data_IF_293047019025
#
_entry.id   IF_293047019025
#
_cell.length_a   1.000
_cell.length_b   1.000
_cell.length_c   1.000
_cell.angle_alpha   90.00
_cell.angle_beta   90.00
_cell.angle_gamma   90.00
#
_symmetry.space_group_name_H-M   'P 1'
#
loop_
_entity.id
_entity.type
_entity.pdbx_description
1 polymer ?
#
# COMPACT_ATOMS: atom_id res chain seq x y z
N UNK A 1 -23.79 19.00 0.91
CA UNK A 1 -25.14 17.95 0.12
C UNK A 1 -24.90 17.01 -1.19
N UNK A 2 -25.73 16.35 -1.27
CA UNK A 2 -25.79 15.15 -2.00
C UNK A 2 -26.62 15.72 -3.24
N UNK A 3 -26.09 15.32 -4.55
CA UNK A 3 -26.75 14.12 -5.68
C UNK A 3 -26.02 13.60 -6.50
N UNK A 4 -25.79 12.26 -6.45
CA UNK A 4 -25.57 11.29 -7.73
C UNK A 4 -26.36 11.15 -8.71
N UNK A 5 -26.08 11.11 -10.19
CA UNK A 5 -26.85 10.25 -11.07
C UNK A 5 -26.03 9.67 -12.09
N UNK A 6 -26.07 8.43 -11.53
CA UNK A 6 -25.56 7.29 -12.74
C UNK A 6 -26.91 7.30 -13.51
N UNK A 7 -27.02 7.27 -15.14
CA UNK A 7 -26.34 6.09 -15.86
C UNK A 7 -27.41 6.80 -17.37
N UNK A 8 -27.04 5.74 -18.64
CA UNK A 8 -27.22 5.59 -19.44
C UNK A 8 -27.05 6.83 -20.60
N UNK A 9 -25.49 5.92 -21.56
CA UNK A 9 -25.81 5.78 -22.90
C UNK A 9 -24.95 5.23 -24.06
N UNK A 10 -25.77 3.95 -24.20
CA UNK A 10 -25.22 2.72 -24.82
C UNK A 10 -26.75 3.55 -26.09
N UNK A 11 -25.96 3.87 -27.68
CA UNK A 11 -26.97 3.99 -28.38
C UNK A 11 -27.31 5.38 -28.70
N UNK A 12 -26.36 5.91 -30.06
CA UNK A 12 -26.96 6.45 -31.50
C UNK A 12 -27.03 6.27 -32.33
N UNK A 13 -28.05 6.76 -33.49
CA UNK A 13 -28.77 5.77 -34.59
C UNK A 13 -27.35 6.07 -35.54
N UNK A 14 -27.51 5.28 -36.71
CA UNK A 14 -26.25 5.30 -37.95
C UNK A 14 -27.38 5.85 -38.82
N UNK A 15 -26.89 6.63 -39.79
CA UNK A 15 -27.56 6.60 -41.09
C UNK A 15 -27.78 5.36 -41.36
N UNK A 16 -28.33 5.37 -42.69
CA UNK A 16 -29.10 3.60 -43.56
C UNK A 16 -27.91 3.11 -44.37
N UNK A 17 -26.76 4.13 -44.55
CA UNK A 17 -25.60 3.76 -45.95
C UNK A 17 -24.76 3.93 -45.43
N UNK A 18 -23.99 4.24 -44.25
CA UNK A 18 -22.73 3.77 -43.70
C UNK A 18 -21.33 4.79 -44.21
N UNK A 19 -21.65 5.90 -44.40
CA UNK A 19 -20.85 6.85 -44.81
C UNK A 19 -20.18 8.52 -44.42
N UNK A 20 -18.98 8.31 -44.21
CA UNK A 20 -18.36 9.29 -43.28
C UNK A 20 -18.06 10.79 -44.38
N UNK A 21 -18.65 11.84 -43.52
CA UNK A 21 -18.36 12.74 -44.39
C UNK A 21 -17.16 13.32 -44.61
N UNK A 22 -16.30 13.31 -45.54
CA UNK A 22 -15.36 14.87 -46.15
C UNK A 22 -15.62 15.60 -46.97
N UNK A 23 -14.69 17.00 -46.76
CA UNK A 23 -14.44 18.04 -47.79
C UNK A 23 -13.36 18.55 -47.14
N UNK A 24 -12.13 18.53 -47.65
CA UNK A 24 -11.86 19.03 -48.75
C UNK A 24 -11.46 20.55 -48.93
N UNK A 25 -10.83 21.84 -48.96
CA UNK A 25 -9.00 21.30 -49.49
C UNK A 25 -8.00 22.15 -49.41
N UNK A 26 -6.94 22.36 -48.97
CA UNK A 26 -5.61 23.19 -49.83
C UNK A 26 -5.04 24.59 -49.52
N UNK A 27 -3.91 24.24 -49.00
CA UNK A 27 -2.49 24.63 -48.96
C UNK A 27 -2.01 26.16 -48.70
N UNK A 28 -0.92 26.12 -47.86
CA UNK A 28 0.61 26.41 -47.56
C UNK A 28 0.93 28.25 -47.04
N UNK A 29 2.10 27.59 -46.03
CA UNK A 29 2.21 28.20 -45.20
C UNK A 29 2.18 29.20 -43.87
N UNK A 30 2.67 28.89 -42.94
CA UNK A 30 3.53 28.97 -42.25
C UNK A 30 4.14 28.85 -41.20
N UNK A 31 5.66 28.88 -40.55
CA UNK A 31 6.10 27.96 -39.18
C UNK A 31 5.42 28.91 -38.34
N UNK A 32 4.59 28.67 -37.42
CA UNK A 32 4.48 28.98 -36.04
C UNK A 32 3.70 27.92 -35.40
N UNK A 33 4.86 27.43 -34.59
CA UNK A 33 4.80 26.93 -33.00
C UNK A 33 4.24 27.88 -32.22
N UNK A 34 3.13 27.60 -31.92
CA UNK A 34 2.67 28.31 -30.69
C UNK A 34 2.17 26.99 -29.82
N UNK A 35 3.23 27.15 -29.33
CA UNK A 35 3.47 26.79 -27.71
C UNK A 35 2.35 27.73 -27.01
N UNK A 36 1.23 26.73 -26.83
CA UNK A 36 -0.08 26.87 -25.67
C UNK A 36 -0.41 25.87 -24.34
N UNK A 37 0.49 25.32 -24.33
CA UNK A 37 0.16 24.30 -23.25
C UNK A 37 0.86 24.74 -22.02
N UNK A 38 1.79 25.72 -21.59
CA UNK A 38 2.70 26.21 -20.34
C UNK A 38 1.39 27.02 -19.59
N UNK A 39 0.73 27.48 -20.17
CA UNK A 39 -0.08 28.48 -19.29
C UNK A 39 -1.65 28.00 -18.53
N UNK A 40 -2.13 27.08 -19.37
CA UNK A 40 -3.34 26.79 -18.77
C UNK A 40 -2.78 25.53 -17.60
N UNK A 41 -1.96 24.90 -17.61
CA UNK A 41 -1.43 23.80 -16.78
C UNK A 41 -0.73 24.06 -15.57
N UNK A 42 0.37 25.24 -15.61
CA UNK A 42 0.67 25.52 -14.75
C UNK A 42 -0.51 26.19 -14.00
N UNK A 43 -1.73 27.38 -14.63
CA UNK A 43 -2.58 28.04 -13.75
C UNK A 43 -3.47 26.75 -12.73
N UNK A 44 -3.52 25.68 -13.23
CA UNK A 44 -4.76 25.03 -12.40
C UNK A 44 -3.89 24.35 -11.51
N UNK A 45 -2.39 24.07 -11.15
CA UNK A 45 -1.40 23.35 -10.69
C UNK A 45 -1.39 24.36 -9.30
N UNK A 46 -0.70 25.67 -9.58
CA UNK A 46 -0.92 26.81 -8.45
C UNK A 46 -2.28 26.81 -8.05
N UNK A 47 -3.24 27.12 -9.04
CA UNK A 47 -4.81 26.94 -8.19
C UNK A 47 -5.02 26.12 -6.99
N UNK A 48 -4.33 24.73 -7.36
CA UNK A 48 -4.86 23.65 -6.61
C UNK A 48 -4.02 23.92 -5.31
N UNK A 49 -3.15 24.15 -4.97
CA UNK A 49 -1.87 24.56 -3.99
C UNK A 49 -2.27 25.25 -3.31
N UNK A 50 -2.62 26.71 -3.99
CA UNK A 50 -3.01 27.99 -3.38
C UNK A 50 -4.78 27.86 -2.81
N UNK A 51 -5.41 26.78 -3.41
CA UNK A 51 -6.51 26.35 -2.47
C UNK A 51 -6.39 25.65 -1.34
N UNK A 52 -5.23 24.89 -1.03
CA UNK A 52 -5.49 23.79 -0.15
C UNK A 52 -4.48 24.81 1.13
N UNK A 53 -3.47 25.73 0.80
CA UNK A 53 -3.09 27.11 1.84
C UNK A 53 -4.48 27.97 2.20
N UNK A 54 -5.29 27.87 1.32
CA UNK A 54 -6.55 28.93 1.62
C UNK A 54 -7.45 28.16 2.31
N UNK A 55 -7.73 26.90 2.43
CA UNK A 55 -8.56 26.31 3.10
C UNK A 55 -8.31 25.59 4.46
N UNK A 56 -7.05 26.56 4.97
CA UNK A 56 -6.87 26.36 6.29
C UNK A 56 -5.99 25.21 7.00
N UNK A 57 -6.24 24.08 5.94
CA UNK A 57 -5.32 22.97 6.25
C UNK A 57 -3.85 23.02 6.81
N UNK A 58 -2.84 24.25 6.18
CA UNK A 58 -1.73 23.98 6.60
C UNK A 58 -1.28 24.92 8.21
N UNK A 59 -2.62 26.03 8.61
CA UNK A 59 -2.62 25.99 9.73
C UNK A 59 -3.02 25.45 10.95
N UNK A 60 -4.01 24.46 10.77
CA UNK A 60 -4.10 23.34 11.45
C UNK A 60 -2.83 22.25 11.97
N UNK A 61 -2.36 21.70 11.01
CA UNK A 61 -1.62 21.17 10.87
C UNK A 61 -0.19 21.57 11.19
N UNK A 62 -0.29 22.82 11.27
CA UNK A 62 0.79 23.78 12.28
C UNK A 62 0.27 23.85 13.75
N UNK A 63 -1.24 24.05 13.75
CA UNK A 63 -1.36 24.03 14.87
C UNK A 63 -1.55 22.80 16.05
N UNK A 64 -1.69 21.54 15.61
CA UNK A 64 -1.78 20.09 16.05
C UNK A 64 0.01 19.82 16.52
N UNK A 65 0.92 20.08 15.43
CA UNK A 65 2.74 20.34 15.70
C UNK A 65 2.61 21.34 16.73
N UNK A 66 2.57 22.77 17.11
CA UNK A 66 2.69 23.26 18.24
C UNK A 66 1.76 22.71 19.30
N UNK A 67 0.82 22.04 19.37
CA UNK A 67 0.13 21.78 20.57
C UNK A 67 0.92 20.55 20.80
N UNK A 68 2.19 19.96 20.31
CA UNK A 68 2.67 18.58 20.41
C UNK A 68 1.28 17.30 20.41
N UNK A 69 0.24 17.65 19.65
CA UNK A 69 -0.54 16.69 19.45
C UNK A 69 -0.28 15.28 18.55
N UNK A 70 0.58 16.09 17.54
CA UNK A 70 1.50 15.62 16.54
C UNK A 70 3.09 16.06 16.31
N UNK A 71 3.82 14.84 16.80
CA UNK A 71 5.18 15.41 16.85
C UNK A 71 5.72 15.83 15.71
N UNK A 72 5.40 15.43 14.26
CA UNK A 72 5.53 16.21 13.08
C UNK A 72 4.73 15.49 12.25
N UNK A 73 4.85 16.35 10.64
CA UNK A 73 3.68 15.75 9.65
C UNK A 73 4.61 16.13 8.30
N UNK A 74 5.15 15.00 7.42
CA UNK A 74 4.98 15.54 6.32
C UNK A 74 3.87 15.39 5.09
N UNK A 75 3.67 16.11 4.18
CA UNK A 75 2.47 16.05 3.40
C UNK A 75 3.10 16.20 2.04
N UNK A 76 2.68 15.86 1.04
CA UNK A 76 2.68 15.38 -0.25
C UNK A 76 1.33 15.81 -1.38
N UNK A 77 1.11 16.65 -1.90
CA UNK A 77 0.63 16.77 -3.19
C UNK A 77 0.45 16.20 -4.33
N UNK A 78 0.51 15.03 -5.24
CA UNK A 78 0.70 14.97 -6.49
C UNK A 78 -0.28 15.38 -7.55
N UNK A 79 -0.46 15.63 -8.40
CA UNK A 79 -1.14 15.49 -10.04
C UNK A 79 0.04 15.31 -11.09
N UNK A 80 -0.83 14.71 -11.44
CA UNK A 80 -0.17 14.12 -12.85
C UNK A 80 0.92 13.40 -12.87
N UNK A 81 1.49 13.08 -11.88
CA UNK A 81 2.69 12.55 -11.10
C UNK A 81 3.99 13.88 -10.88
N UNK A 82 3.37 15.08 -10.97
CA UNK A 82 4.09 15.84 -10.59
C UNK A 82 3.44 16.71 -9.04
N UNK A 83 4.90 16.93 -8.00
CA UNK A 83 5.15 17.38 -7.06
C UNK A 83 3.84 18.91 -7.04
N UNK A 84 2.96 18.96 -6.48
CA UNK A 84 2.04 20.15 -6.32
C UNK A 84 2.39 20.96 -5.64
N UNK A 85 2.43 20.18 -4.35
CA UNK A 85 2.83 20.63 -2.81
C UNK A 85 3.60 19.32 -2.08
N UNK A 86 4.86 20.23 -1.55
CA UNK A 86 5.17 19.14 -0.54
C UNK A 86 5.46 20.14 0.88
N UNK A 87 4.74 19.77 1.91
CA UNK A 87 5.35 20.63 3.23
C UNK A 87 5.61 20.08 4.37
N UNK A 88 6.16 20.24 5.51
CA UNK A 88 6.85 19.99 6.69
C UNK A 88 6.44 20.76 7.90
N UNK A 89 5.88 19.79 8.84
CA UNK A 89 5.31 20.77 9.98
C UNK A 89 6.04 19.92 11.60
N UNK A 90 6.35 20.77 12.10
CA UNK A 90 6.62 20.05 13.95
C UNK A 90 8.14 19.45 13.62
N UNK A 91 8.61 18.12 14.45
CA UNK A 91 9.83 17.47 14.09
C UNK A 91 9.50 16.47 14.74
N UNK A 92 10.57 15.35 13.39
CA UNK A 92 11.10 13.89 13.61
C UNK A 92 11.23 13.27 14.96
N UNK A 93 11.70 14.19 15.79
CA UNK A 93 12.13 14.16 17.35
C UNK A 93 12.24 14.86 17.96
N UNK A 94 11.32 14.99 19.21
CA UNK A 94 11.04 16.88 19.77
C UNK A 94 11.61 16.67 20.78
N UNK A 95 12.46 15.88 21.39
CA UNK A 95 13.61 16.06 22.26
C UNK A 95 14.60 16.87 22.32
N UNK A 96 14.84 16.16 21.03
CA UNK A 96 16.48 16.77 19.91
C UNK A 96 15.61 17.98 19.01
N UNK A 97 14.83 18.48 19.26
CA UNK A 97 13.71 19.61 18.36
C UNK A 97 14.01 19.25 16.75
N UNK A 98 14.53 17.79 16.20
CA UNK A 98 15.06 17.59 15.03
C UNK A 98 13.65 17.72 13.87
N UNK A 99 13.98 19.15 13.20
CA UNK A 99 12.99 19.49 12.27
C UNK A 99 12.34 18.38 11.25
N UNK A 100 11.22 18.00 10.69
CA UNK A 100 10.98 16.92 9.79
C UNK A 100 11.40 17.71 8.36
N UNK A 101 12.03 16.76 7.74
CA UNK A 101 12.46 16.91 6.75
C UNK A 101 11.82 15.64 5.29
N UNK A 102 12.22 16.56 4.16
CA UNK A 102 11.93 15.53 2.66
C UNK A 102 12.24 14.19 2.83
N UNK A 103 13.38 14.43 3.68
CA UNK A 103 14.39 12.54 3.71
C UNK A 103 14.13 12.10 4.86
N UNK A 104 13.13 12.73 5.76
CA UNK A 104 12.78 11.94 6.79
C UNK A 104 12.19 10.04 6.76
N UNK A 105 12.79 9.37 7.64
CA UNK A 105 12.57 7.69 7.21
C UNK A 105 11.04 7.57 8.29
N UNK A 106 10.43 6.86 7.76
CA UNK A 106 9.13 6.91 8.38
C UNK A 106 8.64 5.61 8.41
N UNK A 107 8.52 4.85 10.11
CA UNK A 107 7.65 3.39 9.97
C UNK A 107 6.75 3.57 9.01
N UNK A 108 6.17 3.09 8.05
CA UNK A 108 4.88 3.02 7.57
C UNK A 108 3.61 1.95 7.74
N UNK A 109 4.28 1.30 8.50
CA UNK A 109 3.08 -0.32 9.34
C UNK A 109 2.30 -1.13 7.93
N UNK A 110 1.06 -0.82 8.20
CA UNK A 110 -0.16 -0.92 7.12
C UNK A 110 -0.01 -0.73 5.69
N UNK A 111 0.77 0.29 5.54
CA UNK A 111 0.77 1.04 4.07
C UNK A 111 1.61 0.16 3.29
N UNK A 112 2.49 -0.93 4.46
CA UNK A 112 3.20 -2.28 3.38
C UNK A 112 2.37 -2.93 2.51
N UNK A 113 1.28 -2.89 2.99
CA UNK A 113 0.39 -3.97 2.12
C UNK A 113 -0.08 -3.35 1.10
N UNK A 114 0.20 -2.42 0.71
CA UNK A 114 -0.26 -1.59 -0.98
C UNK A 114 1.55 -2.08 -1.26
N UNK A 115 2.41 -2.43 -1.46
CA UNK A 115 3.66 -2.89 -1.48
C UNK A 115 3.97 -4.01 -1.67
N UNK A 116 3.35 -5.13 -1.01
CA UNK A 116 3.13 -6.52 -0.79
C UNK A 116 2.10 -7.05 -2.24
N UNK A 117 0.80 -5.98 -1.99
CA UNK A 117 -0.09 -6.34 -3.06
C UNK A 117 0.42 -5.74 -4.54
N UNK A 118 1.24 -4.70 -4.56
CA UNK A 118 1.83 -4.67 -6.04
C UNK A 118 3.10 -5.63 -6.46
N UNK A 119 3.47 -6.60 -5.46
CA UNK A 119 4.53 -7.53 -5.35
C UNK A 119 4.19 -8.69 -6.10
N UNK A 120 2.51 -9.25 -5.77
CA UNK A 120 1.65 -10.40 -5.78
C UNK A 120 1.57 -10.33 -7.18
N UNK A 121 1.03 -9.05 -7.72
CA UNK A 121 0.32 -8.11 -8.48
C UNK A 121 1.09 -8.41 -9.59
N UNK A 122 2.23 -8.34 -9.53
CA UNK A 122 3.79 -8.66 -10.53
C UNK A 122 3.59 -9.99 -11.06
N UNK A 123 3.56 -11.01 -10.01
CA UNK A 123 3.83 -12.02 -10.16
C UNK A 123 2.48 -13.09 -10.80
N UNK A 124 1.24 -12.65 -10.64
CA UNK A 124 -0.17 -12.67 -11.11
C UNK A 124 0.41 -12.28 -12.77
N UNK A 125 0.61 -11.01 -13.12
CA UNK A 125 1.05 -10.84 -14.27
C UNK A 125 2.39 -11.79 -14.90
N UNK A 126 3.17 -12.16 -13.94
CA UNK A 126 4.03 -13.27 -14.36
C UNK A 126 3.24 -14.41 -14.74
N UNK A 127 1.95 -14.77 -14.38
CA UNK A 127 1.36 -15.83 -14.66
C UNK A 127 1.58 -17.31 -13.73
N UNK A 128 2.09 -16.74 -12.28
CA UNK A 128 2.48 -17.48 -11.61
C UNK A 128 1.28 -18.13 -10.48
N UNK A 129 0.13 -17.23 -10.55
CA UNK A 129 -0.81 -17.73 -9.57
C UNK A 129 -2.44 -17.34 -10.46
N UNK A 130 -3.83 -18.01 -10.22
CA UNK A 130 -4.55 -17.16 -10.19
C UNK A 130 -5.28 -16.73 -9.17
N UNK A 131 -6.33 -15.50 -8.86
CA UNK A 131 -7.01 -14.97 -8.08
C UNK A 131 -7.52 -15.84 -7.01
N UNK A 132 -8.08 -16.82 -7.43
CA UNK A 132 -9.42 -18.00 -6.97
C UNK A 132 -8.56 -19.38 -6.55
N UNK A 133 -7.20 -19.17 -6.59
CA UNK A 133 -6.20 -20.04 -6.23
C UNK A 133 -6.42 -20.38 -4.83
N UNK A 134 -6.27 -22.06 -4.24
CA UNK A 134 -6.36 -22.09 -2.68
C UNK A 134 -5.34 -21.69 -2.51
N UNK A 135 -4.95 -21.27 -1.27
CA UNK A 135 -3.55 -20.37 -0.54
C UNK A 135 -2.78 -21.92 -0.46
N UNK A 136 -3.74 -23.56 0.06
CA UNK A 136 -2.99 -24.84 0.32
C UNK A 136 -2.60 -25.20 -1.33
N UNK A 137 -2.67 -24.75 -2.14
CA UNK A 137 -1.98 -24.80 -3.18
C UNK A 137 -0.24 -24.56 -3.23
N UNK A 138 -0.12 -23.43 -2.41
CA UNK A 138 1.18 -23.06 -2.69
C UNK A 138 1.97 -22.95 -1.12
N UNK A 139 1.35 -23.17 -0.22
CA UNK A 139 1.10 -23.31 0.95
C UNK A 139 1.04 -24.54 1.43
N UNK A 140 1.20 -25.67 2.02
CA UNK A 140 0.90 -26.90 2.09
C UNK A 140 0.63 -27.02 3.70
N UNK A 141 1.53 -26.37 4.68
CA UNK A 141 0.86 -26.48 5.91
C UNK A 141 -0.40 -26.05 6.14
N UNK A 142 -0.92 -25.41 5.44
CA UNK A 142 -2.46 -25.01 5.56
C UNK A 142 -3.58 -25.66 5.37
N UNK A 143 -3.34 -27.17 4.43
CA UNK A 143 -4.15 -28.09 4.33
C UNK A 143 -5.22 -28.24 5.42
N UNK A 144 -4.76 -28.41 6.57
CA UNK A 144 -5.65 -28.77 7.77
C UNK A 144 -6.06 -28.08 8.62
N UNK A 145 -6.29 -26.82 8.40
CA UNK A 145 -6.88 -25.72 8.67
C UNK A 145 -8.22 -25.94 9.35
N UNK A 146 -8.56 -25.59 10.25
CA UNK A 146 -10.11 -25.79 10.86
C UNK A 146 -11.06 -24.23 10.89
N UNK A 147 -11.86 -24.21 11.43
CA UNK A 147 -12.49 -22.85 11.99
C UNK A 147 -13.50 -23.24 13.03
N UNK A 148 -13.22 -21.79 13.84
CA UNK A 148 -14.40 -21.51 15.10
C UNK A 148 -15.98 -22.22 14.27
N UNK A 149 -16.53 -23.02 15.49
CA UNK A 149 -18.18 -22.71 15.51
C UNK A 149 -18.76 -21.30 15.74
N UNK A 150 -20.10 -21.28 15.41
CA UNK A 150 -20.67 -20.10 15.41
C UNK A 150 -20.60 -19.79 17.15
N UNK A 151 -20.76 -19.16 17.70
CA UNK A 151 -20.81 -19.38 19.20
C UNK A 151 -19.77 -20.08 20.01
N UNK A 152 -18.64 -20.58 19.42
CA UNK A 152 -17.55 -21.10 20.05
C UNK A 152 -17.04 -20.61 21.37
N UNK A 153 -17.13 -21.34 22.96
CA UNK A 153 -16.58 -20.63 24.07
C UNK A 153 -14.82 -21.47 24.05
N UNK A 154 -14.69 -22.40 23.04
CA UNK A 154 -13.30 -23.33 23.81
C UNK A 154 -12.85 -23.34 22.24
N UNK A 155 -11.63 -22.98 21.85
CA UNK A 155 -10.71 -23.20 20.79
C UNK A 155 -10.93 -24.49 20.17
N UNK A 156 -10.85 -25.74 21.05
CA UNK A 156 -11.12 -26.62 20.02
C UNK A 156 -12.43 -27.06 19.58
N UNK A 157 -13.71 -25.68 19.64
CA UNK A 157 -14.93 -26.36 19.42
C UNK A 157 -15.03 -25.65 17.68
N UNK A 158 -14.64 -26.45 17.02
CA UNK A 158 -13.89 -26.03 15.54
C UNK A 158 -14.87 -27.04 14.47
N UNK A 159 -15.14 -26.97 13.44
CA UNK A 159 -15.81 -27.24 12.14
C UNK A 159 -14.62 -27.76 10.64
N UNK A 160 -15.07 -28.20 9.99
CA UNK A 160 -14.36 -28.18 8.74
C UNK A 160 -14.35 -27.03 7.57
N UNK A 161 -13.49 -26.67 6.87
CA UNK A 161 -13.61 -25.62 6.20
C UNK A 161 -14.44 -25.81 5.06
N UNK A 162 -15.78 -25.10 4.87
CA UNK A 162 -16.58 -25.59 3.79
C UNK A 162 -15.99 -25.22 2.39
N UNK A 163 -15.18 -24.61 2.25
CA UNK A 163 -13.98 -24.21 0.94
C UNK A 163 -12.68 -23.75 1.66
N UNK A 164 -11.93 -24.08 0.99
CA UNK A 164 -10.15 -23.82 1.10
C UNK A 164 -9.67 -21.91 1.05
N UNK A 165 -8.93 -21.65 1.58
CA UNK A 165 -9.48 -19.38 1.62
C UNK A 165 -8.35 -19.60 0.55
N UNK A 166 -8.56 -18.71 -0.46
CA UNK A 166 -8.19 -17.88 -1.97
C UNK A 166 -7.39 -17.30 -1.39
N UNK A 167 -6.29 -16.87 -2.24
CA UNK A 167 -5.48 -15.95 -2.90
C UNK A 167 -6.74 -14.55 -3.02
N UNK A 168 -7.21 -14.55 -3.50
CA UNK A 168 -8.67 -12.84 -3.63
C UNK A 168 -8.75 -12.92 -2.58
N UNK A 169 -9.48 -13.68 -1.52
CA UNK A 169 -9.85 -13.95 -0.23
C UNK A 169 -8.11 -13.20 0.80
N UNK A 170 -7.15 -13.53 0.25
CA UNK A 170 -5.90 -12.71 1.28
C UNK A 170 -6.27 -11.80 1.26
N UNK A 171 -5.96 -11.02 -0.06
CA UNK A 171 -5.86 -9.80 -0.90
C UNK A 171 -7.30 -9.15 -0.22
N UNK A 172 -8.25 -9.71 0.06
CA UNK A 172 -9.87 -8.74 0.76
C UNK A 172 -9.77 -8.71 2.39
N UNK A 173 -8.63 -9.80 2.76
CA UNK A 173 -8.91 -10.06 4.27
C UNK A 173 -10.00 -10.54 4.27
N UNK A 174 -11.06 -11.40 3.57
CA UNK A 174 -12.36 -12.20 3.84
C UNK A 174 -11.74 -13.58 3.80
N UNK A 175 -10.66 -13.98 4.01
CA UNK A 175 -9.60 -15.37 4.04
C UNK A 175 -10.18 -16.23 5.48
N UNK A 176 -10.68 -15.30 6.38
CA UNK A 176 -11.13 -16.24 7.89
C UNK A 176 -10.36 -15.95 8.80
N UNK A 177 -8.88 -15.53 8.67
CA UNK A 177 -8.01 -14.96 9.63
C UNK A 177 -8.19 -14.34 10.53
N UNK A 178 -7.80 -14.23 11.89
CA UNK A 178 -7.38 -13.20 12.48
C UNK A 178 -6.13 -12.25 12.50
N UNK A 179 -5.62 -11.34 13.52
CA UNK A 179 -4.70 -10.71 13.61
C UNK A 179 -4.04 -10.92 14.68
N UNK A 180 -5.10 -11.27 16.05
CA UNK A 180 -4.05 -11.00 17.07
C UNK A 180 -4.31 -10.23 18.32
N UNK A 181 -4.92 -8.76 17.75
CA UNK A 181 -4.33 -7.46 18.52
C UNK A 181 -5.98 -6.60 18.39
N UNK A 182 -6.61 -7.08 17.63
CA UNK A 182 -7.80 -5.92 17.69
C UNK A 182 -9.03 -6.64 18.20
N UNK A 183 -9.32 -7.88 18.22
CA UNK A 183 -10.87 -8.07 17.88
C UNK A 183 -11.57 -9.25 19.35
N UNK A 184 -10.01 -9.34 20.40
CA UNK A 184 -10.06 -10.06 21.81
C UNK A 184 -10.78 -11.08 22.01
N UNK A 185 -10.69 -11.79 20.36
CA UNK A 185 -11.48 -13.49 20.29
C UNK A 185 -10.68 -14.51 20.76
N UNK A 186 -11.50 -15.20 21.16
CA UNK A 186 -10.63 -16.80 20.98
C UNK A 186 -9.26 -17.12 20.09
N UNK A 187 -9.74 -16.42 19.05
CA UNK A 187 -8.30 -16.88 18.25
C UNK A 187 -7.25 -15.77 18.23
N UNK A 188 -7.41 -14.63 18.63
CA UNK A 188 -7.06 -13.56 19.02
C UNK A 188 -5.48 -13.91 19.80
N UNK A 189 -6.45 -14.60 20.88
CA UNK A 189 -5.52 -14.80 22.12
C UNK A 189 -4.52 -16.12 22.07
N UNK A 190 -4.52 -16.79 20.86
CA UNK A 190 -3.92 -17.87 20.47
C UNK A 190 -3.17 -17.32 19.54
N UNK A 191 -3.05 -16.24 18.52
CA UNK A 191 -2.25 -15.66 17.68
C UNK A 191 -1.18 -15.35 18.78
N UNK A 192 -1.41 -14.13 19.91
CA UNK A 192 -0.82 -13.76 20.80
C UNK A 192 0.01 -14.98 21.80
N UNK A 193 -0.55 -16.29 22.33
CA UNK A 193 -0.09 -17.21 22.83
C UNK A 193 0.91 -17.74 22.09
N UNK A 194 0.72 -18.17 20.67
CA UNK A 194 1.89 -19.12 20.01
C UNK A 194 2.73 -18.23 19.61
N UNK A 195 2.73 -16.68 19.97
CA UNK A 195 3.92 -15.82 18.82
C UNK A 195 4.04 -16.39 17.23
N UNK A 196 2.43 -15.53 16.39
CA UNK A 196 2.41 -16.22 15.20
C UNK A 196 3.44 -14.80 14.84
N UNK A 197 2.78 -13.44 15.69
CA UNK A 197 3.75 -12.30 14.72
C UNK A 197 5.04 -12.33 15.85
N UNK A 198 5.91 -13.29 15.95
CA UNK A 198 6.91 -13.38 16.09
C UNK A 198 7.84 -11.90 15.35
N UNK A 199 8.87 -10.98 16.04
CA UNK A 199 9.47 -10.25 14.99
C UNK A 199 10.54 -10.59 14.29
N UNK A 200 10.86 -11.79 15.23
CA UNK A 200 12.19 -12.32 14.81
C UNK A 200 12.34 -13.56 13.66
N UNK A 201 11.08 -14.23 14.20
CA UNK A 201 10.77 -15.22 13.25
C UNK A 201 10.59 -14.66 11.56
N UNK A 202 10.77 -15.79 10.59
CA UNK A 202 10.40 -15.69 9.16
C UNK A 202 9.32 -15.51 8.65
N UNK A 203 8.43 -15.39 7.36
CA UNK A 203 7.75 -15.60 7.05
C UNK A 203 6.86 -17.30 6.98
N UNK A 204 7.97 -17.97 6.61
CA UNK A 204 8.07 -20.07 6.93
C UNK A 204 6.95 -19.93 8.34
N UNK A 205 7.83 -20.03 9.40
CA UNK A 205 8.11 -20.15 11.06
C UNK A 205 6.32 -19.43 11.17
N UNK A 206 6.03 -18.14 11.04
CA UNK A 206 4.74 -17.65 11.06
C UNK A 206 3.58 -18.58 9.97
N UNK A 207 3.67 -19.41 8.85
CA UNK A 207 2.71 -20.03 8.39
C UNK A 207 3.03 -21.32 9.36
N UNK A 208 4.06 -22.05 9.70
CA UNK A 208 3.59 -22.94 10.17
C UNK A 208 3.24 -22.95 11.57
N UNK A 209 3.50 -21.78 12.29
CA UNK A 209 2.85 -21.29 13.70
C UNK A 209 1.56 -21.44 13.59
N UNK A 210 0.80 -20.40 12.48
CA UNK A 210 -0.80 -20.52 11.61
C UNK A 210 -1.42 -21.67 11.07
N UNK A 211 -1.00 -22.90 11.29
CA UNK A 211 -1.34 -24.20 10.57
C UNK A 211 -1.80 -24.42 11.90
N UNK A 212 -1.94 -24.18 13.06
CA UNK A 212 -1.67 -24.40 14.28
C UNK A 212 -3.45 -24.04 15.18
N UNK A 213 -3.79 -22.75 13.91
CA UNK A 213 -4.78 -22.08 14.56
C UNK A 213 -6.09 -21.86 13.83
N UNK A 214 -7.45 -21.97 14.43
CA UNK A 214 -8.21 -22.23 13.77
C UNK A 214 -8.62 -20.99 13.16
N UNK A 215 -9.38 -20.71 11.80
CA UNK A 215 -9.94 -19.68 11.50
C UNK A 215 -10.97 -19.30 12.57
N UNK A 216 -11.33 -17.70 12.54
CA UNK A 216 -12.19 -17.15 13.55
C UNK A 216 -13.41 -17.15 12.56
N UNK A 217 -13.93 -17.57 11.35
CA UNK A 217 -15.06 -17.35 10.12
C UNK A 217 -14.45 -18.40 9.32
N UNK A 218 -15.62 -18.86 8.71
CA UNK A 218 -15.39 -19.35 7.85
C UNK A 218 -15.01 -18.47 5.91
N UNK A 219 -14.26 -19.24 5.48
CA UNK A 219 -13.70 -18.39 3.94
C UNK A 219 -14.79 -18.15 3.03
N UNK A 220 -14.45 -16.52 3.01
CA UNK A 220 -15.56 -15.86 2.83
C UNK A 220 -17.22 -15.18 3.07
N UNK A 221 -17.12 -15.63 4.20
CA UNK A 221 -18.51 -15.03 4.71
C UNK A 221 -18.14 -13.47 5.42
N UNK A 222 -16.93 -13.47 6.11
CA UNK A 222 -17.25 -11.88 6.17
C UNK A 222 -15.74 -11.12 6.26
N UNK A 223 -15.61 -10.19 5.77
CA UNK A 223 -14.42 -9.14 5.94
C UNK A 223 -13.91 -9.05 7.34
N UNK A 224 -12.67 -9.34 7.51
CA UNK A 224 -12.29 -8.99 9.21
C UNK A 224 -10.47 -8.92 8.77
N UNK A 225 -10.18 -7.69 9.32
CA UNK A 225 -8.99 -7.34 9.49
C UNK A 225 -7.82 -8.59 9.82
N UNK A 226 -6.80 -8.98 9.14
CA UNK A 226 -6.30 -9.70 9.85
C UNK A 226 -4.72 -10.02 8.63
N UNK A 227 -3.64 -11.04 9.20
CA UNK A 227 -2.81 -11.05 9.10
C UNK A 227 -2.35 -11.83 7.79
N UNK A 228 -3.61 -11.87 6.88
CA UNK A 228 -3.43 -11.89 5.43
C UNK A 228 -2.36 -11.52 4.95
N UNK A 229 -2.23 -10.54 4.55
CA UNK A 229 -1.04 -9.42 4.08
C UNK A 229 0.55 -10.11 4.18
N UNK A 230 0.76 -10.80 5.84
CA UNK A 230 2.34 -11.58 5.63
C UNK A 230 2.08 -12.93 5.04
N UNK A 231 0.71 -13.33 4.84
CA UNK A 231 0.75 -14.97 4.06
C UNK A 231 0.67 -14.68 2.78
N UNK A 232 0.46 -13.07 2.07
CA UNK A 232 0.39 -12.83 0.62
C UNK A 232 2.18 -12.65 0.60
N UNK A 233 3.07 -12.26 1.61
CA UNK A 233 4.66 -11.81 1.42
C UNK A 233 5.24 -13.02 1.55
N UNK A 234 4.51 -14.22 2.25
CA UNK A 234 5.08 -15.45 2.26
C UNK A 234 4.84 -16.42 0.83
N UNK A 235 3.96 -16.14 0.04
CA UNK A 235 3.32 -16.44 -1.14
C UNK A 235 4.39 -16.16 -2.38
N UNK A 236 4.62 -14.73 -1.90
CA UNK A 236 6.03 -13.91 -3.21
C UNK A 236 7.46 -14.63 -2.73
N UNK A 237 7.68 -15.09 -1.94
CA UNK A 237 8.82 -16.03 -1.35
C UNK A 237 8.68 -17.20 -1.94
N UNK A 238 7.35 -18.20 -1.97
CA UNK A 238 6.99 -19.19 -2.50
C UNK A 238 7.37 -19.37 -3.75
N UNK A 239 6.94 -18.48 -4.89
CA UNK A 239 6.66 -18.26 -6.20
C UNK A 239 8.08 -17.80 -6.72
N UNK A 240 8.07 -16.35 -5.97
CA UNK A 240 9.62 -16.03 -6.82
C UNK A 240 10.80 -16.94 -6.72
N UNK A 241 11.35 -17.44 -5.14
CA UNK A 241 12.56 -18.14 -4.79
C UNK A 241 13.41 -17.17 -4.39
N UNK A 242 13.15 -16.07 -3.63
CA UNK A 242 13.77 -14.93 -3.03
C UNK A 242 13.15 -15.13 -1.87
N UNK A 243 13.94 -14.06 -0.95
CA UNK A 243 13.39 -13.55 0.00
C UNK A 243 12.31 -12.61 -0.33
N UNK A 244 11.35 -12.18 1.10
CA UNK A 244 10.10 -10.96 0.51
C UNK A 244 11.08 -9.73 0.06
N UNK A 245 12.01 -9.65 0.91
CA UNK A 245 12.94 -8.15 0.99
C UNK A 245 13.41 -8.51 0.00
N UNK A 246 14.15 -9.48 -0.51
CA UNK A 246 15.51 -9.16 -2.44
C UNK A 246 14.39 -9.21 -3.28
N UNK A 247 13.09 -9.50 -3.03
CA UNK A 247 12.32 -9.34 -4.28
C UNK A 247 11.93 -7.89 -4.43
N UNK A 248 11.20 -7.28 -3.42
CA UNK A 248 10.91 -5.72 -3.10
C UNK A 248 12.54 -5.15 -3.58
N UNK A 249 13.56 -5.19 -2.95
CA UNK A 249 14.48 -4.36 -3.37
C UNK A 249 15.03 -4.78 -5.17
N UNK A 250 14.77 -5.85 -5.59
CA UNK A 250 14.98 -5.97 -7.22
C UNK A 250 13.95 -5.68 -7.92
N UNK A 251 12.89 -6.15 -7.86
CA UNK A 251 11.58 -5.81 -8.57
C UNK A 251 10.82 -4.37 -8.73
N UNK A 252 11.23 -3.77 -7.65
CA UNK A 252 10.06 -2.79 -7.06
C UNK A 252 11.10 -1.87 -6.61
N UNK A 253 11.70 -1.37 -5.27
CA UNK A 253 12.49 -0.32 -5.02
C UNK A 253 13.84 0.09 -5.97
N UNK A 254 14.49 -0.70 -6.28
CA UNK A 254 15.68 -0.54 -7.04
C UNK A 254 15.03 -0.36 -8.41
N UNK A 255 14.33 -0.39 -9.21
CA UNK A 255 13.50 0.02 -10.76
C UNK A 255 12.99 1.56 -10.83
N UNK A 256 12.74 1.63 -9.12
CA UNK A 256 11.78 3.38 -8.82
C UNK A 256 12.95 4.34 -8.22
N UNK A 257 14.26 3.83 -7.97
CA UNK A 257 15.26 4.49 -6.84
C UNK A 257 14.68 4.77 -5.52
N UNK A 258 13.85 3.87 -4.80
CA UNK A 258 13.54 3.92 -3.66
C UNK A 258 14.83 3.61 -2.53
N UNK A 259 16.07 4.20 -2.72
CA UNK A 259 16.70 3.94 -1.76
C UNK A 259 16.72 3.82 -0.35
N UNK A 260 15.70 4.54 0.45
CA UNK A 260 15.06 4.51 1.71
C UNK A 260 14.27 3.66 1.95
N UNK A 261 13.89 3.14 1.09
CA UNK A 261 12.61 2.06 1.72
C UNK A 261 13.31 0.44 1.99
N UNK A 262 12.64 0.12 2.78
CA UNK A 262 13.21 -1.52 3.34
C UNK A 262 12.64 -1.86 4.50
N UNK A 263 13.27 -3.17 4.79
CA UNK A 263 12.93 -3.80 6.65
C UNK A 263 14.22 -3.86 7.71
N UNK A 264 15.01 -2.78 6.91
CA UNK A 264 16.14 -2.36 7.83
C UNK A 264 16.82 -0.84 7.36
N UNK A 265 16.85 -0.15 8.48
CA UNK A 265 17.83 0.81 8.47
C UNK A 265 19.20 0.81 8.76
N UNK A 266 19.84 1.84 7.66
CA UNK A 266 21.50 1.41 7.65
C UNK A 266 22.07 2.73 8.63
N UNK A 267 23.77 2.63 8.97
CA UNK A 267 23.95 3.31 10.02
C UNK A 267 23.38 4.72 9.40
N UNK A 268 24.13 5.18 8.27
CA UNK A 268 24.05 6.73 7.82
C UNK A 268 22.38 6.87 7.59
N UNK A 269 21.51 6.18 7.89
CA UNK A 269 20.00 6.49 8.23
C UNK A 269 19.76 6.66 9.40
N UNK A 270 19.79 6.57 10.49
CA UNK A 270 19.66 6.33 11.65
C UNK A 270 18.91 7.72 12.85
N UNK A 271 19.57 9.01 11.76
CA UNK A 271 19.60 10.02 12.31
C UNK A 271 18.43 10.86 11.47
N UNK A 272 17.97 10.12 10.53
CA UNK A 272 16.71 10.21 9.25
C UNK A 272 15.70 9.75 9.74
N UNK A 273 15.55 8.81 10.69
CA UNK A 273 14.92 7.82 11.54
C UNK A 273 13.44 9.08 12.67
N UNK A 274 12.29 8.66 12.03
CA UNK A 274 11.40 9.45 12.89
C UNK A 274 10.87 8.71 14.09
N UNK A 275 11.32 9.55 15.22
CA UNK A 275 10.71 8.87 16.65
C UNK A 275 9.31 8.52 16.64
N UNK A 276 8.62 7.26 16.94
CA UNK A 276 7.45 7.05 17.03
C UNK A 276 7.56 7.82 18.23
N UNK A 277 6.42 8.39 18.51
CA UNK A 277 5.38 9.21 19.64
C UNK A 277 4.16 8.52 20.17
N UNK A 278 3.51 8.34 21.30
CA UNK A 278 2.22 7.96 21.99
C UNK A 278 1.92 9.21 22.51
N UNK A 279 0.39 9.11 23.09
CA UNK A 279 0.19 9.75 23.59
C UNK A 279 0.54 9.58 25.06
N UNK A 280 1.09 10.70 26.25
CA UNK A 280 1.20 10.29 27.71
C UNK A 280 -0.15 9.92 28.34
N UNK A 281 -1.52 10.15 27.95
CA UNK A 281 -2.43 9.68 28.43
C UNK A 281 -3.54 9.40 26.84
N UNK A 282 -3.48 7.61 27.07
CA UNK A 282 -4.32 7.47 25.82
C UNK A 282 -5.58 7.70 26.04
N UNK A 283 -6.60 8.55 26.83
CA UNK A 283 -7.70 9.13 26.79
C UNK A 283 -7.90 10.14 26.88
N UNK A 284 -6.89 11.41 26.82
CA UNK A 284 -6.52 12.32 26.80
C UNK A 284 -5.15 12.82 25.82
N UNK A 285 -5.31 13.24 24.89
CA UNK A 285 -3.74 13.64 23.67
C UNK A 285 -3.92 14.91 24.15
N UNK A 286 -4.45 15.86 24.71
CA UNK A 286 -3.90 17.15 24.96
C UNK A 286 -2.88 17.35 26.20
N UNK A 287 -2.52 15.87 26.79
CA UNK A 287 -1.46 15.67 27.85
C UNK A 287 0.03 15.63 27.28
N UNK A 288 0.05 15.83 25.87
CA UNK A 288 0.91 15.59 25.09
C UNK A 288 1.92 14.47 24.99
N UNK A 289 2.90 14.44 23.95
CA UNK A 289 3.27 13.24 23.64
C UNK A 289 4.32 12.56 24.74
N UNK A 290 5.21 11.30 24.32
CA UNK A 290 6.00 10.81 24.72
C UNK A 290 6.67 9.84 23.92
N UNK A 291 7.70 9.40 23.71
CA UNK A 291 9.14 8.61 22.95
C UNK A 291 8.40 7.34 23.08
N UNK A 292 7.95 6.48 22.20
CA UNK A 292 7.85 4.45 22.70
C UNK A 292 8.76 4.05 23.19
N UNK A 293 9.22 3.32 23.99
CA UNK A 293 10.21 2.66 24.06
C UNK A 293 10.20 1.79 22.98
N UNK A 294 11.85 1.43 22.66
CA UNK A 294 12.44 0.38 21.84
C UNK A 294 12.37 0.89 20.20
N UNK A 295 11.94 2.25 19.81
CA UNK A 295 11.45 3.01 18.23
C UNK A 295 13.10 3.25 18.16
N UNK A 296 14.21 3.34 18.75
CA UNK A 296 15.57 2.89 17.60
C UNK A 296 15.95 1.57 16.93
N UNK A 297 14.69 0.48 17.20
CA UNK A 297 15.27 -0.57 16.89
C UNK A 297 15.44 -0.06 15.09
N UNK A 298 16.86 -0.63 14.77
CA UNK A 298 17.17 -0.81 13.18
C UNK A 298 15.70 -1.79 12.48
N UNK A 299 15.74 -2.78 12.93
CA UNK A 299 14.46 -3.48 12.19
C UNK A 299 13.07 -3.34 12.25
N UNK A 300 12.34 -3.53 11.18
CA UNK A 300 10.86 -3.54 11.39
C UNK A 300 10.22 -5.04 11.62
N UNK A 301 9.31 -5.65 12.05
CA UNK A 301 8.73 -6.43 12.33
C UNK A 301 7.76 -6.89 11.11
N UNK A 302 7.82 -8.25 10.70
CA UNK A 302 7.17 -9.17 9.58
C UNK A 302 7.08 -8.67 8.21
N UNK A 303 6.01 -8.33 7.82
CA UNK A 303 6.53 -7.88 6.19
C UNK A 303 6.23 -6.49 6.58
N UNK A 304 6.26 -5.32 7.37
CA UNK A 304 6.18 -3.76 7.69
C UNK A 304 7.79 -3.74 7.25
N UNK A 305 7.53 -2.10 6.42
CA UNK A 305 8.75 -1.44 5.68
C UNK A 305 9.14 -0.25 6.58
N UNK A 306 10.11 0.33 6.46
CA UNK A 306 10.06 2.16 6.37
C UNK A 306 10.40 3.13 5.16
N UNK A 307 10.25 3.92 5.02
CA UNK A 307 9.87 4.26 3.60
C UNK A 307 10.14 6.23 3.80
N UNK A 308 10.62 6.62 3.45
CA UNK A 308 10.18 8.43 3.18
C UNK A 308 9.41 8.92 2.57
N UNK A 309 9.35 10.09 2.54
CA UNK A 309 8.44 10.66 1.51
C UNK A 309 9.07 10.91 0.56
N UNK A 310 10.31 11.24 0.13
CA UNK A 310 11.02 10.75 -1.25
C UNK A 310 11.55 9.89 -1.77
N UNK A 311 11.00 8.77 -1.27
CA UNK A 311 10.69 7.50 -2.33
C UNK A 311 9.47 7.13 -2.75
N UNK A 312 9.12 8.23 -3.88
CA UNK A 312 8.24 8.09 -4.80
C UNK A 312 9.10 7.58 -5.89
N UNK A 313 7.85 7.11 -7.10
CA UNK A 313 8.61 6.81 -8.18
C UNK A 313 9.07 7.77 -8.90
N UNK A 314 10.26 8.73 -9.01
CA UNK A 314 10.46 9.88 -9.68
C UNK A 314 10.58 9.41 -11.36
N UNK A 315 9.55 9.43 -11.58
CA UNK A 315 9.28 9.20 -13.10
C UNK A 315 9.86 10.65 -13.97
N UNK A 316 10.17 11.39 -13.52
CA UNK A 316 10.94 12.23 -14.19
C UNK A 316 12.24 11.86 -15.32
N UNK A 317 12.57 10.52 -14.83
CA UNK A 317 13.01 9.83 -16.06
C UNK A 317 12.17 8.19 -16.55
N UNK A 318 11.30 8.33 -17.12
CA UNK A 318 11.02 7.18 -17.61
C UNK A 318 12.07 7.23 -18.76
N UNK A 319 12.40 6.22 -18.74
CA UNK A 319 13.37 5.87 -19.67
C UNK A 319 12.27 5.77 -20.70
N UNK A 320 12.78 6.39 -22.10
CA UNK A 320 11.49 5.88 -23.43
C UNK A 320 12.05 4.74 -24.16
N UNK A 321 11.75 3.54 -22.97
CA UNK A 321 12.65 2.45 -23.21
C UNK A 321 12.06 0.90 -22.41
N UNK A 322 10.49 1.24 -21.95
CA UNK A 322 9.97 0.00 -21.89
C UNK A 322 8.93 -0.28 -23.22
N UNK A 323 9.95 0.05 -23.86
CA UNK A 323 9.16 -0.49 -25.62
C UNK A 323 10.17 -1.49 -26.15
N UNK A 324 9.65 -2.89 -26.55
CA UNK A 324 9.79 -3.91 -27.29
C UNK A 324 11.33 -4.88 -26.49
N UNK A 325 10.81 -5.50 -25.60
CA UNK A 325 11.50 -7.03 -26.33
C UNK A 325 10.12 -8.42 -25.76
N UNK A 326 9.61 -8.15 -26.94
CA UNK A 326 8.80 -9.80 -27.33
C UNK A 326 9.55 -10.52 -27.50
N UNK A 327 9.49 -11.75 -26.66
CA UNK A 327 9.86 -13.20 -27.19
C UNK A 327 8.85 -13.51 -28.16
N UNK A 328 9.68 -13.77 -28.93
CA UNK A 328 8.53 -13.94 -30.46
C UNK A 328 7.62 -15.17 -30.19
N UNK A 329 6.59 -15.07 -30.14
CA UNK A 329 5.42 -15.79 -30.27
C UNK A 329 3.88 -15.73 -29.56
N UNK A 330 3.59 -14.76 -29.89
CA UNK A 330 1.97 -14.00 -28.82
C UNK A 330 1.51 -13.05 -29.25
N UNK A 331 1.39 -13.29 -30.26
CA UNK A 331 0.72 -11.82 -31.36
C UNK A 331 -0.93 -11.90 -31.19
N UNK A 332 -1.29 -13.28 -30.46
CA UNK A 332 -3.15 -13.33 -30.79
C UNK A 332 -3.87 -13.14 -29.27
N UNK A 333 -3.67 -12.84 -28.54
CA UNK A 333 -4.67 -12.27 -27.31
C UNK A 333 -4.98 -11.15 -26.85
N UNK A 334 -5.83 -11.06 -27.38
CA UNK A 334 -7.30 -10.04 -26.58
C UNK A 334 -7.10 -9.16 -25.91
N UNK A 335 -7.96 -8.11 -25.84
CA UNK A 335 -7.80 -6.73 -25.24
C UNK A 335 -7.42 -6.82 -23.11
N UNK A 336 -6.29 -6.96 -23.02
CA UNK A 336 -6.19 -6.96 -21.76
C UNK A 336 -5.80 -5.85 -21.10
N UNK A 337 -6.58 -5.33 -20.38
CA UNK A 337 -6.23 -3.72 -19.28
C UNK A 337 -4.94 -3.56 -18.68
N UNK A 338 -4.37 -3.07 -19.22
CA UNK A 338 -2.82 -2.66 -18.69
C UNK A 338 -3.33 -1.82 -17.51
N UNK A 339 -2.81 -2.19 -16.26
CA UNK A 339 -2.46 -1.91 -15.44
C UNK A 339 -1.32 -0.99 -15.21
N UNK A 340 -1.39 0.28 -14.92
CA UNK A 340 -0.18 1.27 -14.34
C UNK A 340 -0.51 1.31 -12.62
N UNK A 341 0.42 0.29 -11.78
CA UNK A 341 0.08 0.49 -10.93
C UNK A 341 1.36 1.21 -10.42
N UNK A 342 0.90 2.17 -10.12
CA UNK A 342 1.70 3.18 -9.44
C UNK A 342 1.78 3.48 -7.75
N UNK A 343 2.46 3.03 -6.45
CA UNK A 343 2.71 2.87 -5.58
C UNK A 343 3.20 4.03 -4.88
N UNK A 344 2.09 5.27 -4.36
CA UNK A 344 2.58 6.36 -3.79
C UNK A 344 2.40 6.25 -1.82
N UNK A 345 3.31 5.86 -1.20
CA UNK A 345 2.98 6.09 0.12
C UNK A 345 3.02 7.11 0.67
N UNK A 346 1.59 7.66 0.94
CA UNK A 346 1.03 9.37 1.51
C UNK A 346 1.12 8.60 3.26
N UNK A 347 2.77 8.91 3.96
CA UNK A 347 2.85 8.50 5.12
C UNK A 347 2.31 9.43 5.83
N UNK A 348 0.56 9.12 6.64
CA UNK A 348 0.17 9.96 7.44
C UNK A 348 0.27 9.23 8.91
N UNK A 349 1.40 9.66 9.33
CA UNK A 349 1.65 9.05 11.15
C UNK A 349 0.45 9.62 11.51
N UNK A 350 -0.45 8.67 11.96
CA UNK A 350 -1.58 9.10 13.05
C UNK A 350 -2.40 8.23 13.01
N UNK A 351 -2.49 7.39 13.80
CA UNK A 351 -3.99 6.26 14.17
C UNK A 351 -3.61 5.30 13.90
N UNK A 352 -3.65 3.93 14.64
CA UNK A 352 -3.62 2.76 14.69
C UNK A 352 -5.14 3.19 15.92
#
# INVERSE_FOLDING_TARGET
>A
MIKTEVFNRLGQPKDPDGSLRTQGNCRTLTTTRLHIACSEEITITKVLAERLHATGVADELTDLTKRELLAGIATVLLQDNEVVDESFYGFSDIESRTPVRRDTIHRIFSNTKIITSVAMLMLYEDGKYQLDDPLVKYLPALDNLKVLKTGATDVNDTEALATPPTIRQAFTHTAGFSYGTFQESLVDRLFMETGVQDRNGTLEEMIDKLAGIPLARQPGMRWQYSIATDILARLVEVMSGDTFADFLSTRLFQPLGMTDTGFHINDDQVDRLATLYAPVNMMDESKGLKPMSGDRTRRVPGSEITATGNDRSDDGQSPRGWAHRTPTGWDDAGPYVRFRCRVEIIALTGRT
#
